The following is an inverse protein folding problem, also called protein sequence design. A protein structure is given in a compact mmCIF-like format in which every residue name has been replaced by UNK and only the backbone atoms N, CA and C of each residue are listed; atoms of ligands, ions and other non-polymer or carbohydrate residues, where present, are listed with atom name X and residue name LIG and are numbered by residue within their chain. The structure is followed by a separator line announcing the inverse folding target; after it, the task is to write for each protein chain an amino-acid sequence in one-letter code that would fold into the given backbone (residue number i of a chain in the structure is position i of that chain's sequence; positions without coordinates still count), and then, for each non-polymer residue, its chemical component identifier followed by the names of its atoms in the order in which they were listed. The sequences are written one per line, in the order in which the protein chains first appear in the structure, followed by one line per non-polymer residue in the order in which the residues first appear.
data_IF_754262588778
#
_entry.id   IF_754262588778
#
_cell.length_a   1.000
_cell.length_b   1.000
_cell.length_c   1.000
_cell.angle_alpha   90.00
_cell.angle_beta   90.00
_cell.angle_gamma   90.00
#
_symmetry.space_group_name_H-M   'P 1'
#
loop_
_entity.id
_entity.type
_entity.pdbx_description
1 polymer ?
#
# COMPACT_ATOMS: atom_id res chain seq x y z
N UNK A 1 4.79 28.78 21.83
CA UNK A 1 4.30 27.81 21.52
C UNK A 1 4.39 26.32 22.48
N UNK A 2 2.99 25.81 22.08
CA UNK A 2 2.34 25.18 23.19
C UNK A 2 2.87 23.66 23.01
N UNK A 3 3.54 23.23 24.57
CA UNK A 3 4.27 22.21 24.86
C UNK A 3 3.31 20.97 24.09
N UNK A 4 3.97 20.07 23.30
CA UNK A 4 3.86 18.78 22.39
C UNK A 4 3.27 18.13 23.75
N UNK A 5 1.96 18.09 24.16
CA UNK A 5 0.81 17.10 25.11
C UNK A 5 1.47 15.95 24.63
N UNK A 6 2.22 14.93 25.39
CA UNK A 6 2.48 13.37 24.64
C UNK A 6 0.86 12.64 25.12
N UNK A 7 0.80 12.34 24.37
CA UNK A 7 -0.59 11.39 24.31
C UNK A 7 -0.91 10.19 24.91
N UNK A 8 -1.12 10.35 26.89
CA UNK A 8 -1.15 8.88 27.57
C UNK A 8 -1.51 7.64 26.92
N UNK A 9 -1.26 7.14 25.74
CA UNK A 9 -1.17 5.98 24.63
C UNK A 9 -0.55 5.12 25.20
N UNK A 10 -0.72 3.57 25.25
CA UNK A 10 0.00 2.85 25.51
C UNK A 10 0.57 2.41 24.24
N UNK A 11 2.62 2.45 24.14
CA UNK A 11 3.21 2.75 22.79
C UNK A 11 2.76 1.04 21.71
N UNK A 12 2.32 0.35 22.72
CA UNK A 12 2.34 -1.11 22.39
C UNK A 12 1.25 -1.38 21.46
N UNK A 13 0.28 -0.24 20.80
CA UNK A 13 -0.88 -0.57 20.13
C UNK A 13 -0.29 -0.46 18.75
N UNK A 14 1.00 0.56 18.37
CA UNK A 14 1.34 0.06 17.41
C UNK A 14 1.85 -0.57 16.66
N UNK A 15 2.05 -2.00 17.68
CA UNK A 15 2.67 -3.01 17.22
C UNK A 15 1.73 -3.79 16.15
N UNK A 16 0.63 -4.06 16.29
CA UNK A 16 0.11 -4.40 15.37
C UNK A 16 0.11 -3.86 14.00
N UNK A 17 -0.15 -2.82 13.54
CA UNK A 17 -0.29 -2.02 12.51
C UNK A 17 1.24 -2.47 12.21
N UNK A 18 2.66 -2.78 12.84
CA UNK A 18 3.54 -2.85 12.71
C UNK A 18 4.19 -4.13 12.27
N UNK A 19 3.29 -4.71 12.57
CA UNK A 19 3.63 -6.23 12.27
C UNK A 19 2.38 -6.82 11.01
N UNK A 20 1.24 -6.33 10.89
CA UNK A 20 0.95 -6.22 10.21
C UNK A 20 2.00 -5.56 8.23
N UNK A 21 1.91 -4.57 8.56
CA UNK A 21 3.22 -4.24 7.56
C UNK A 21 4.31 -4.64 7.15
N UNK A 22 4.87 -5.90 8.13
CA UNK A 22 5.91 -6.50 7.84
C UNK A 22 5.10 -7.49 7.02
N UNK A 23 4.48 -8.69 7.73
CA UNK A 23 3.64 -9.46 6.85
C UNK A 23 3.45 -9.40 5.81
N UNK A 24 2.69 -8.02 5.51
CA UNK A 24 1.81 -7.83 4.05
C UNK A 24 3.39 -7.10 3.14
N UNK A 25 4.42 -6.58 3.30
CA UNK A 25 5.78 -6.46 2.61
C UNK A 25 6.38 -7.77 2.11
N UNK A 26 6.49 -8.79 3.30
CA UNK A 26 6.72 -10.05 2.77
C UNK A 26 6.07 -11.07 2.10
N UNK A 27 5.06 -11.01 2.17
CA UNK A 27 3.93 -12.10 1.26
C UNK A 27 3.85 -10.96 -0.03
N UNK A 28 4.33 -9.45 -0.17
CA UNK A 28 4.46 -9.18 -1.15
C UNK A 28 5.40 -9.11 -2.15
N UNK A 29 6.13 -8.84 -1.35
CA UNK A 29 7.81 -9.49 -2.02
C UNK A 29 7.84 -11.14 -2.63
N UNK A 30 7.58 -11.93 -1.93
CA UNK A 30 6.65 -13.89 -2.46
C UNK A 30 6.12 -13.26 -3.73
N UNK A 31 5.28 -12.81 -3.66
CA UNK A 31 4.09 -12.89 -4.70
C UNK A 31 4.82 -12.15 -5.76
N UNK A 32 5.72 -11.22 -5.70
CA UNK A 32 6.24 -10.16 -6.79
C UNK A 32 7.52 -11.48 -7.54
N UNK A 33 7.49 -12.09 -6.78
CA UNK A 33 9.10 -13.27 -7.51
C UNK A 33 8.13 -14.19 -8.52
N UNK A 34 7.02 -14.12 -8.14
CA UNK A 34 6.28 -15.50 -8.47
C UNK A 34 5.40 -15.43 -9.50
N UNK A 35 4.88 -13.55 -9.55
CA UNK A 35 4.16 -13.21 -10.53
C UNK A 35 4.69 -12.03 -11.58
N UNK A 36 4.36 -11.42 -12.59
CA UNK A 36 5.27 -10.80 -13.28
C UNK A 36 4.38 -9.09 -12.50
N UNK A 37 5.27 -8.26 -13.03
CA UNK A 37 5.48 -6.80 -12.05
C UNK A 37 3.85 -6.62 -12.63
N UNK A 38 3.38 -6.08 -13.77
CA UNK A 38 2.03 -5.97 -14.12
C UNK A 38 0.43 -6.86 -13.45
N UNK A 39 0.71 -8.14 -12.76
CA UNK A 39 -0.39 -8.74 -12.62
C UNK A 39 -0.37 -8.17 -10.84
N UNK A 40 1.11 -7.72 -10.61
CA UNK A 40 1.26 -7.37 -9.36
C UNK A 40 0.78 -5.67 -8.83
N UNK A 41 0.58 -5.50 -10.24
CA UNK A 41 0.64 -3.89 -9.93
C UNK A 41 -1.33 -3.55 -9.74
N UNK A 42 -1.77 -4.50 -10.87
CA UNK A 42 -3.06 -4.71 -11.39
C UNK A 42 -3.93 -5.32 -9.94
N UNK A 43 -3.25 -6.04 -8.93
CA UNK A 43 -3.68 -6.67 -7.72
C UNK A 43 -4.10 -5.43 -6.62
N UNK A 44 -3.44 -4.92 -6.77
CA UNK A 44 -3.40 -3.48 -5.89
C UNK A 44 -4.84 -2.96 -5.74
N UNK A 45 -5.83 -2.93 -6.84
CA UNK A 45 -6.76 -2.84 -6.65
C UNK A 45 -7.73 -3.37 -5.77
N UNK A 46 -7.62 -4.48 -5.32
CA UNK A 46 -7.93 -5.50 -4.59
C UNK A 46 -7.76 -4.56 -2.89
N UNK A 47 -6.69 -3.78 -3.06
CA UNK A 47 -6.36 -3.07 -1.64
C UNK A 47 -7.30 -2.23 -1.28
N UNK A 48 -8.13 -1.06 -2.50
CA UNK A 48 -9.07 -0.45 -2.25
C UNK A 48 -10.46 -1.35 -1.78
N UNK A 49 -10.83 -2.15 -2.11
CA UNK A 49 -11.70 -3.00 -1.51
C UNK A 49 -11.70 -3.38 -0.37
N UNK A 50 -10.64 -3.95 0.07
CA UNK A 50 -10.29 -4.93 1.15
C UNK A 50 -10.46 -3.27 2.23
N UNK A 51 -9.51 -2.25 1.68
CA UNK A 51 -9.87 -1.06 2.94
C UNK A 51 -10.92 -0.70 3.19
N UNK A 52 -11.45 -0.45 2.01
CA UNK A 52 -13.20 0.05 1.98
C UNK A 52 -13.96 -0.51 2.96
N UNK A 53 -13.49 -1.99 2.33
CA UNK A 53 -15.27 -3.26 3.55
C UNK A 53 -14.48 -3.03 5.38
N UNK A 54 -13.20 -3.19 5.31
CA UNK A 54 -12.76 -3.10 6.49
C UNK A 54 -12.66 -2.14 7.35
N UNK A 55 -12.96 -0.76 6.82
CA UNK A 55 -12.93 0.63 7.28
C UNK A 55 -14.76 0.45 7.48
N UNK A 56 -15.50 -0.22 6.88
CA UNK A 56 -17.36 0.19 7.39
C UNK A 56 -17.06 -0.64 8.64
N UNK A 57 -16.41 -2.04 8.51
CA UNK A 57 -17.00 -2.76 9.36
C UNK A 57 -16.16 -2.53 11.19
N UNK A 58 -14.73 -1.39 11.03
CA UNK A 58 -14.45 -0.87 12.01
C UNK A 58 -15.15 0.38 12.90
N UNK A 59 -15.28 1.21 11.49
CA UNK A 59 -16.07 2.56 11.51
C UNK A 59 -17.12 2.36 11.49
N UNK A 60 -18.26 1.42 11.40
CA UNK A 60 -19.62 1.53 11.11
C UNK A 60 -19.92 3.07 10.63
N UNK A 61 -19.19 3.03 9.43
CA UNK A 61 -19.73 4.30 8.48
C UNK A 61 -20.52 3.80 7.52
N UNK A 62 -21.65 4.59 7.54
CA UNK A 62 -22.23 4.52 6.40
C UNK A 62 -21.82 4.95 5.09
N UNK A 63 -22.02 3.51 3.88
CA UNK A 63 -21.99 4.36 2.79
C UNK A 63 -22.40 4.47 1.79
N UNK A 64 -22.41 5.77 0.88
CA UNK A 64 -23.01 6.20 0.03
C UNK A 64 -23.50 5.17 -1.55
N UNK A 65 -23.84 5.16 -2.30
CA UNK A 65 -23.83 4.28 -2.90
C UNK A 65 -23.25 4.45 -4.37
N UNK A 66 -22.75 5.13 -4.83
CA UNK A 66 -21.70 5.47 -5.29
C UNK A 66 -20.47 4.56 -5.36
N UNK A 67 -19.44 4.59 -3.94
CA UNK A 67 -18.53 3.79 -3.56
C UNK A 67 -18.92 2.66 -4.05
N UNK A 68 -20.30 1.99 -3.55
CA UNK A 68 -20.49 0.99 -3.86
C UNK A 68 -20.02 0.17 -5.40
N UNK A 69 -20.53 1.33 -6.54
CA UNK A 69 -20.13 0.62 -7.44
C UNK A 69 -19.01 0.53 -8.07
N UNK A 70 -18.45 1.31 -7.74
CA UNK A 70 -16.71 1.40 -8.25
C UNK A 70 -16.30 0.10 -7.54
N UNK A 71 -16.58 -0.38 -5.91
CA UNK A 71 -15.95 -1.53 -5.36
C UNK A 71 -16.29 -2.82 -6.19
N UNK A 72 -17.81 -2.64 -6.50
CA UNK A 72 -17.48 -4.24 -7.72
C UNK A 72 -17.28 -3.67 -9.21
N UNK A 73 -17.03 -2.52 -9.30
CA UNK A 73 -16.18 -2.37 -11.10
C UNK A 73 -14.86 -2.96 -10.79
N UNK A 74 -14.12 -2.49 -9.31
CA UNK A 74 -12.79 -3.01 -9.44
C UNK A 74 -12.74 -4.42 -8.72
N UNK A 75 -13.53 -5.12 -7.99
CA UNK A 75 -14.04 -6.88 -8.15
C UNK A 75 -13.85 -7.12 -10.06
N UNK A 76 -14.98 -7.04 -10.54
CA UNK A 76 -15.11 -6.96 -11.79
C UNK A 76 -13.50 -7.21 -12.36
N UNK A 77 -12.75 -6.25 -12.47
CA UNK A 77 -11.33 -5.79 -12.89
C UNK A 77 -10.33 -6.78 -12.45
N UNK A 78 -10.15 -7.42 -11.17
CA UNK A 78 -9.85 -8.42 -10.68
C UNK A 78 -10.00 -9.86 -10.67
N UNK A 79 -10.97 -10.35 -11.47
CA UNK A 79 -11.73 -11.33 -12.33
C UNK A 79 -11.17 -11.24 -13.44
N UNK A 80 -11.29 -10.02 -14.20
CA UNK A 80 -10.82 -10.35 -15.54
C UNK A 80 -8.83 -10.56 -15.37
N UNK A 81 -8.73 -10.08 -14.37
CA UNK A 81 -6.41 -10.11 -14.24
C UNK A 81 -6.73 -11.63 -14.34
N UNK A 82 -7.58 -12.20 -12.79
CA UNK A 82 -7.40 -13.30 -13.06
C UNK A 82 -7.51 -14.33 -14.27
N UNK A 83 -8.70 -14.43 -14.90
CA UNK A 83 -9.28 -14.87 -16.15
C UNK A 83 -7.70 -14.88 -17.02
N UNK A 84 -7.22 -13.57 -17.25
CA UNK A 84 -6.39 -13.76 -18.23
C UNK A 84 -5.29 -14.23 -18.15
N UNK A 85 -4.79 -14.34 -16.54
CA UNK A 85 -3.18 -15.03 -16.13
C UNK A 85 -3.82 -16.61 -16.32
N UNK A 86 -4.83 -17.25 -16.06
CA UNK A 86 -4.91 -18.44 -16.17
C UNK A 86 -4.84 -18.70 -17.81
N UNK A 87 -5.44 -18.05 -19.00
CA UNK A 87 -5.73 -18.04 -20.39
C UNK A 87 -4.32 -18.29 -20.69
N UNK A 88 -3.62 -16.97 -20.80
CA UNK A 88 -2.01 -16.47 -20.95
C UNK A 88 -0.93 -16.99 -20.24
N UNK A 89 -1.50 -17.40 -19.58
CA UNK A 89 -0.06 -17.78 -18.25
C UNK A 89 0.52 -18.93 -18.31
N UNK A 90 0.10 -20.11 -19.59
CA UNK A 90 1.31 -20.65 -20.22
C UNK A 90 2.35 -20.02 -21.18
N UNK A 91 2.76 -19.15 -21.64
CA UNK A 91 3.36 -18.11 -22.59
C UNK A 91 3.94 -17.20 -21.23
N UNK A 92 3.92 -17.33 -20.24
CA UNK A 92 4.99 -16.34 -19.72
C UNK A 92 6.35 -17.44 -18.99
N UNK A 93 7.22 -16.79 -18.47
CA UNK A 93 8.46 -17.45 -18.50
C UNK A 93 8.35 -18.14 -16.36
N UNK A 94 7.42 -18.14 -15.89
CA UNK A 94 6.81 -18.62 -14.50
C UNK A 94 5.64 -19.52 -15.40
N UNK A 95 5.82 -20.74 -15.02
CA UNK A 95 4.63 -21.82 -14.84
C UNK A 95 3.10 -21.20 -15.02
N UNK A 96 2.22 -21.58 -15.59
CA UNK A 96 0.44 -20.86 -15.12
C UNK A 96 0.30 -21.13 -13.65
N UNK A 97 0.81 -22.14 -13.57
CA UNK A 97 0.62 -22.77 -11.75
C UNK A 97 1.29 -22.07 -10.61
N UNK A 98 2.28 -21.12 -10.90
CA UNK A 98 3.42 -20.17 -10.33
C UNK A 98 2.68 -18.67 -10.12
N UNK A 99 2.50 -18.40 -11.33
CA UNK A 99 1.93 -17.39 -11.44
C UNK A 99 0.87 -17.12 -10.83
N UNK A 100 0.14 -18.26 -10.94
CA UNK A 100 -1.85 -18.29 -9.83
C UNK A 100 -1.63 -18.59 -8.28
N UNK A 101 -0.10 -19.12 -7.97
CA UNK A 101 0.08 -19.40 -6.81
C UNK A 101 0.72 -17.77 -6.06
N UNK A 102 1.12 -17.05 -6.77
CA UNK A 102 1.71 -15.54 -6.65
C UNK A 102 0.63 -14.95 -6.67
N UNK A 103 -0.09 -14.58 -7.69
CA UNK A 103 -1.74 -13.86 -7.40
C UNK A 103 -2.26 -13.60 -6.43
N UNK A 104 -2.58 -15.03 -5.66
CA UNK A 104 -3.32 -15.58 -4.61
C UNK A 104 -2.61 -14.76 -3.30
N UNK A 105 -1.54 -15.24 -3.64
CA UNK A 105 -0.30 -14.35 -2.30
C UNK A 105 -0.64 -12.74 -2.77
N UNK A 106 -0.49 -12.13 -3.42
CA UNK A 106 -0.75 -10.73 -3.25
C UNK A 106 -2.01 -10.13 -2.91
N UNK A 107 -3.23 -11.15 -2.97
CA UNK A 107 -4.44 -10.92 -2.66
C UNK A 107 -4.87 -10.96 -0.85
N UNK A 108 -4.06 -11.99 -0.58
CA UNK A 108 -4.21 -12.54 0.40
C UNK A 108 -3.55 -10.93 1.71
N UNK A 109 -2.07 -10.64 0.70
CA UNK A 109 -1.26 -9.86 1.36
C UNK A 109 -1.70 -8.23 1.49
N UNK A 110 -3.23 -7.67 0.56
CA UNK A 110 -4.04 -6.85 0.28
C UNK A 110 -4.77 -6.73 1.81
N UNK A 111 -5.27 -7.59 2.18
CA UNK A 111 -5.65 -8.09 3.27
C UNK A 111 -5.43 -7.45 4.77
N UNK A 112 -3.96 -7.72 4.52
CA UNK A 112 -2.81 -7.28 5.44
C UNK A 112 -2.62 -6.21 5.65
N UNK A 113 -2.44 -5.18 4.24
CA UNK A 113 -1.95 -3.74 4.08
C UNK A 113 -3.49 -3.14 4.44
N UNK A 114 -4.58 -3.40 4.31
CA UNK A 114 -5.71 -2.97 4.16
C UNK A 114 -6.52 -3.12 6.23
N UNK A 115 -5.52 -4.16 6.47
CA UNK A 115 -6.16 -4.48 8.44
C UNK A 115 -5.06 -3.47 8.96
N UNK A 116 -3.90 -3.10 8.38
CA UNK A 116 -2.71 -2.02 8.85
C UNK A 116 -3.27 -0.49 8.54
N UNK A 117 -3.53 -0.18 7.37
CA UNK A 117 -4.07 1.13 7.30
C UNK A 117 -5.14 1.92 7.95
N UNK A 118 -5.99 0.63 8.17
CA UNK A 118 -7.63 0.80 9.30
C UNK A 118 -7.04 0.57 10.51
N UNK A 119 -6.54 0.22 10.99
CA UNK A 119 -5.34 0.18 12.56
C UNK A 119 -4.94 1.73 12.67
N UNK A 120 -4.67 2.02 11.41
CA UNK A 120 -3.28 3.17 11.58
C UNK A 120 -4.70 4.31 12.20
N UNK A 121 -5.38 4.39 11.11
CA UNK A 121 -6.23 5.41 10.98
C UNK A 121 -7.20 5.33 12.27
N UNK A 122 -7.78 4.45 13.02
CA UNK A 122 -8.36 4.02 13.87
C UNK A 122 -7.33 4.35 14.98
N UNK A 123 -5.87 4.48 15.41
CA UNK A 123 -5.21 4.61 16.47
C UNK A 123 -4.53 5.92 16.73
N UNK A 124 -4.55 6.86 15.26
CA UNK A 124 -3.86 8.18 14.53
C UNK A 124 -5.28 9.28 15.07
N UNK A 125 -6.17 8.63 14.79
CA UNK A 125 -7.53 9.56 15.10
C UNK A 125 -7.94 9.50 16.58
N UNK A 126 -8.12 8.36 17.37
CA UNK A 126 -8.34 8.16 18.67
C UNK A 126 -7.64 8.74 19.27
N UNK A 127 -6.27 8.27 19.51
CA UNK A 127 -5.27 8.85 20.53
C UNK A 127 -4.91 10.20 20.07
N UNK A 128 -4.90 10.84 18.97
CA UNK A 128 -4.50 11.94 18.32
C UNK A 128 -2.84 12.21 18.11
N UNK A 129 -2.45 10.84 17.86
CA UNK A 129 -1.42 11.03 17.46
C UNK A 129 -0.74 12.19 16.52
N UNK A 130 0.65 12.41 16.89
CA UNK A 130 0.98 13.15 15.66
C UNK A 130 1.89 12.36 14.49
N UNK A 131 1.51 12.37 13.51
CA UNK A 131 1.84 11.88 12.35
C UNK A 131 3.35 11.05 12.56
N UNK A 132 4.08 12.17 12.40
CA UNK A 132 6.04 11.81 12.69
C UNK A 132 5.97 11.08 13.88
N UNK A 133 5.27 11.31 15.11
CA UNK A 133 5.30 9.79 16.07
C UNK A 133 4.92 8.95 15.71
N UNK A 134 4.10 8.96 15.19
CA UNK A 134 3.55 7.23 14.66
C UNK A 134 4.37 6.83 13.87
N UNK A 135 4.64 7.21 12.74
CA UNK A 135 5.84 6.44 11.90
C UNK A 135 6.79 6.58 12.32
N UNK A 136 7.28 6.98 13.37
CA UNK A 136 8.61 6.43 14.12
C UNK A 136 8.54 5.42 14.90
N UNK A 137 7.26 5.19 15.79
CA UNK A 137 7.16 3.99 16.71
C UNK A 137 6.87 2.74 16.06
N UNK A 138 6.13 3.05 14.54
CA UNK A 138 6.09 1.95 13.74
C UNK A 138 7.71 1.37 12.97
N UNK A 139 8.23 2.57 12.82
CA UNK A 139 9.49 2.17 12.18
C UNK A 139 10.76 1.34 13.37
N UNK A 140 10.86 1.54 14.51
CA UNK A 140 11.10 1.26 15.54
C UNK A 140 10.83 -0.03 15.74
N UNK A 141 9.36 -0.63 15.75
CA UNK A 141 8.70 -1.77 15.77
C UNK A 141 9.28 -2.64 14.76
N UNK A 142 9.30 -2.18 13.84
CA UNK A 142 9.89 -2.99 11.90
C UNK A 142 10.87 -3.23 12.32
N UNK A 143 11.83 -1.87 12.87
CA UNK A 143 13.30 -2.40 12.33
C UNK A 143 13.46 -3.51 13.50
N UNK A 144 13.02 -3.79 14.83
CA UNK A 144 13.22 -4.58 15.85
C UNK A 144 12.83 -5.85 15.20
N UNK A 145 11.73 -6.23 14.99
CA UNK A 145 11.22 -7.52 14.73
C UNK A 145 12.03 -8.06 13.38
N UNK A 146 12.28 -7.09 12.80
CA UNK A 146 12.87 -7.33 11.25
C UNK A 146 14.12 -7.74 11.71
N UNK A 147 15.08 -7.13 12.52
CA UNK A 147 16.60 -7.46 12.97
C UNK A 147 16.70 -8.62 13.60
N UNK A 148 15.31 -8.63 14.47
CA UNK A 148 15.54 -10.37 15.14
C UNK A 148 15.19 -11.67 13.74
N UNK A 149 14.38 -10.78 13.00
CA UNK A 149 14.02 -12.23 11.72
C UNK A 149 14.91 -12.49 10.93
N UNK A 150 16.11 -11.46 10.61
CA UNK A 150 17.10 -11.54 10.10
C UNK A 150 18.26 -13.11 10.44
N UNK A 151 18.08 -13.19 11.60
CA UNK A 151 18.75 -14.60 12.37
C UNK A 151 18.08 -15.72 11.73
N UNK A 152 16.71 -16.18 11.74
CA UNK A 152 16.54 -16.98 11.18
C UNK A 152 16.28 -17.37 9.52
N UNK A 153 16.08 -16.24 9.11
CA UNK A 153 15.83 -15.94 7.89
C UNK A 153 17.58 -16.22 6.75
N UNK A 154 18.24 -16.43 7.86
CA UNK A 154 19.83 -16.65 7.24
C UNK A 154 19.97 -18.12 7.29
N UNK A 155 19.29 -19.04 8.23
CA UNK A 155 19.84 -20.26 8.43
C UNK A 155 18.53 -21.04 7.35
N UNK A 156 17.58 -20.93 7.00
CA UNK A 156 16.52 -20.64 6.44
C UNK A 156 17.30 -21.13 4.57
N UNK A 157 17.35 -21.98 4.08
CA UNK A 157 17.88 -22.45 3.01
C UNK A 157 16.62 -22.56 1.77
N UNK A 158 16.81 -22.26 0.70
CA UNK A 158 15.48 -22.00 0.00
C UNK A 158 16.18 -22.62 -1.22
N UNK A 159 15.11 -23.06 -1.83
CA UNK A 159 15.33 -23.25 -3.46
C UNK A 159 15.63 -22.23 -4.71
N UNK A 160 16.41 -22.25 -5.26
CA UNK A 160 16.50 -21.58 -6.78
C UNK A 160 15.81 -20.20 -7.09
N UNK A 161 13.85 -20.65 -6.42
CA UNK A 161 12.94 -20.35 -6.77
C UNK A 161 12.58 -19.15 -6.01
N UNK A 162 13.40 -19.36 -4.58
CA UNK A 162 12.92 -17.98 -3.81
C UNK A 162 14.29 -17.71 -3.38
N UNK A 163 15.71 -17.89 -4.04
CA UNK A 163 16.95 -17.11 -3.60
C UNK A 163 17.67 -17.83 -5.14
N UNK A 164 18.23 -16.25 -5.36
CA UNK A 164 19.70 -16.32 -6.19
C UNK A 164 20.88 -16.35 -5.63
N UNK A 165 21.20 -16.78 -4.54
CA UNK A 165 22.46 -15.79 -3.28
C UNK A 165 23.19 -17.30 -3.48
N UNK A 166 24.39 -16.96 -3.64
CA UNK A 166 25.66 -18.49 -3.41
C UNK A 166 25.53 -19.62 -2.54
N UNK A 167 24.91 -18.76 -1.19
CA UNK A 167 24.92 -19.76 -0.14
C UNK A 167 23.31 -20.43 -0.20
N UNK A 168 22.27 -20.20 -1.33
CA UNK A 168 20.79 -20.79 -0.92
C UNK A 168 20.15 -20.02 0.19
N UNK A 169 20.84 -19.46 1.33
CA UNK A 169 19.73 -18.71 2.35
C UNK A 169 18.71 -17.95 1.80
N UNK A 170 17.86 -17.80 2.32
CA UNK A 170 16.68 -17.27 2.10
C UNK A 170 17.03 -15.19 2.20
N UNK A 171 17.88 -15.22 3.05
CA UNK A 171 18.52 -13.81 3.16
C UNK A 171 19.57 -13.77 3.43
N UNK A 172 21.04 -13.26 3.11
CA UNK A 172 22.34 -13.26 3.04
C UNK A 172 22.52 -11.60 3.59
N UNK A 173 22.27 -11.56 4.60
CA UNK A 173 22.94 -10.15 5.22
C UNK A 173 24.26 -9.95 5.00
N UNK A 174 25.16 -11.03 5.77
CA UNK A 174 26.61 -10.81 5.34
C UNK A 174 27.13 -10.60 3.62
N UNK A 175 26.35 -11.29 3.04
CA UNK A 175 26.65 -10.75 1.40
C UNK A 175 26.53 -9.88 1.08
N UNK A 176 24.94 -9.10 1.52
CA UNK A 176 24.49 -7.70 1.49
C UNK A 176 25.04 -6.80 1.98
N UNK A 177 25.80 -6.73 3.00
CA UNK A 177 26.68 -5.97 4.01
C UNK A 177 27.70 -5.86 3.22
N UNK A 178 28.84 -6.98 2.80
CA UNK A 178 29.86 -6.74 1.61
C UNK A 178 29.32 -5.67 0.53
N UNK A 179 28.24 -6.45 0.11
CA UNK A 179 28.08 -5.54 -1.46
C UNK A 179 27.96 -4.11 -1.20
N UNK A 180 27.13 -3.72 -0.41
CA UNK A 180 26.77 -2.08 -0.43
C UNK A 180 28.13 -1.65 0.25
N UNK A 181 29.62 -2.31 0.91
CA UNK A 181 30.84 -1.38 1.20
C UNK A 181 31.58 -1.96 -0.21
N UNK A 182 31.29 -2.62 -0.76
CA UNK A 182 32.29 -2.59 -2.17
C UNK A 182 31.75 -1.55 -3.21
N UNK A 183 30.59 -1.33 -2.95
CA UNK A 183 29.95 -0.54 -4.39
C UNK A 183 29.17 0.59 -3.55
N UNK A 184 29.79 1.61 -3.53
CA UNK A 184 29.10 2.51 -2.86
C UNK A 184 27.99 3.29 -3.55
N UNK A 185 27.85 3.00 -4.87
CA UNK A 185 26.55 3.55 -5.57
C UNK A 185 25.31 2.76 -4.92
N UNK A 186 25.35 1.70 -4.19
CA UNK A 186 24.56 0.62 -3.87
C UNK A 186 24.27 1.36 -2.65
N UNK A 187 25.27 1.97 -1.60
CA UNK A 187 24.94 2.58 -0.63
C UNK A 187 24.14 3.95 -0.52
N UNK A 188 24.52 5.05 -0.86
CA UNK A 188 23.51 6.25 -2.05
C UNK A 188 22.30 5.54 -2.12
N UNK A 189 21.98 5.00 -3.11
CA UNK A 189 20.65 4.29 -3.81
C UNK A 189 19.94 3.77 -2.20
N UNK A 190 20.25 2.92 -1.50
CA UNK A 190 20.26 2.42 -0.30
C UNK A 190 19.37 3.87 0.70
N UNK A 191 20.35 4.46 0.97
CA UNK A 191 19.97 5.76 1.88
C UNK A 191 19.08 6.81 1.20
N UNK A 192 18.95 7.27 -0.17
CA UNK A 192 17.72 7.85 -1.08
C UNK A 192 16.45 6.81 -1.02
N UNK A 193 17.05 5.80 -0.56
CA UNK A 193 15.28 4.68 -0.85
C UNK A 193 14.76 5.04 0.36
N UNK A 194 15.49 4.67 1.55
CA UNK A 194 15.07 4.81 3.26
C UNK A 194 14.22 6.15 3.44
N UNK A 195 15.73 7.45 3.05
CA UNK A 195 14.57 8.72 3.00
C UNK A 195 13.35 9.19 2.01
N UNK A 196 13.17 8.35 0.83
CA UNK A 196 12.12 8.39 0.22
C UNK A 196 10.96 8.15 1.04
N UNK A 197 11.01 6.47 1.69
CA UNK A 197 9.96 5.98 2.29
C UNK A 197 9.72 6.61 3.30
N UNK A 198 10.77 6.74 4.41
CA UNK A 198 10.36 7.60 5.40
C UNK A 198 9.33 9.20 5.08
N UNK A 199 9.98 9.92 4.23
CA UNK A 199 8.87 10.98 3.59
C UNK A 199 7.43 10.15 2.90
N UNK A 200 7.22 9.40 2.51
CA UNK A 200 5.86 8.59 2.08
C UNK A 200 5.25 8.29 3.20
N UNK A 201 5.93 7.48 4.27
CA UNK A 201 4.91 7.32 5.21
C UNK A 201 4.71 8.00 6.19
N UNK A 202 5.21 9.57 6.01
CA UNK A 202 4.59 10.46 7.05
C UNK A 202 3.80 10.74 6.31
N UNK A 203 3.58 11.25 5.00
CA UNK A 203 2.44 11.91 4.01
C UNK A 203 1.16 11.27 4.03
N UNK A 204 1.92 9.51 4.11
CA UNK A 204 0.86 8.50 4.04
C UNK A 204 -0.14 8.56 5.27
N UNK A 205 0.64 8.69 6.90
CA UNK A 205 -0.17 9.05 7.94
C UNK A 205 -0.95 10.09 8.15
N UNK A 206 0.07 11.53 7.65
CA UNK A 206 -0.64 13.01 7.33
C UNK A 206 -2.18 12.83 6.82
N UNK A 207 -1.87 12.07 5.34
CA UNK A 207 -3.46 11.97 4.67
C UNK A 207 -4.28 10.90 5.69
N UNK A 208 -4.39 10.12 6.37
CA UNK A 208 -5.20 9.25 6.95
C UNK A 208 -5.64 9.71 7.88
N UNK A 209 -4.76 10.67 8.81
CA UNK A 209 -5.35 11.48 10.11
C UNK A 209 -6.30 12.50 9.43
N UNK A 210 -6.05 12.91 8.37
CA UNK A 210 -6.85 14.45 8.22
C UNK A 210 -7.88 13.48 7.09
N UNK A 211 -8.04 12.98 6.79
CA UNK A 211 -9.30 12.44 5.76
C UNK A 211 -9.54 11.25 5.75
N UNK A 212 -9.01 9.59 5.73
CA UNK A 212 -9.09 8.58 6.19
C UNK A 212 -7.95 7.38 5.30
N UNK A 213 -8.18 6.56 5.83
CA UNK A 213 -7.66 5.19 4.77
C UNK A 213 -7.69 4.93 3.66
N UNK A 214 -9.27 4.77 3.58
CA UNK A 214 -9.73 4.88 2.33
C UNK A 214 -8.86 5.78 1.04
N UNK A 215 -9.17 6.89 1.55
CA UNK A 215 -8.62 8.02 0.59
C UNK A 215 -7.31 7.94 0.48
N UNK A 216 -6.53 8.06 1.19
CA UNK A 216 -4.97 7.04 1.07
C UNK A 216 -4.72 6.29 0.34
N UNK A 217 -5.77 5.04 0.29
CA UNK A 217 -5.38 4.05 -0.97
C UNK A 217 -5.80 4.42 -2.49
N UNK A 218 -6.43 5.15 -2.41
CA UNK A 218 -7.10 5.77 -3.41
C UNK A 218 -5.89 6.76 -4.44
N UNK A 219 -5.44 8.06 -3.28
CA UNK A 219 -4.64 8.42 -3.86
C UNK A 219 -2.87 7.49 -4.10
N UNK A 220 -2.93 6.43 -3.43
CA UNK A 220 -2.20 5.53 -4.20
C UNK A 220 -2.07 5.16 -5.14
N UNK A 221 -3.17 4.80 -5.57
CA UNK A 221 -3.88 4.01 -6.82
C UNK A 221 -3.17 5.00 -8.16
N UNK A 222 -3.71 6.43 -7.32
CA UNK A 222 -3.69 7.73 -8.96
C UNK A 222 -1.84 7.71 -9.06
N UNK A 223 -1.13 7.62 -8.04
CA UNK A 223 0.56 7.40 -8.07
C UNK A 223 0.78 6.46 -9.52
N UNK A 224 -0.06 5.20 -9.22
CA UNK A 224 0.72 4.22 -10.12
C UNK A 224 -0.04 4.81 -11.66
N UNK A 225 -1.07 5.15 -11.47
CA UNK A 225 -1.55 5.65 -12.62
C UNK A 225 -1.07 6.74 -13.73
N UNK A 226 -0.10 7.99 -12.79
CA UNK A 226 0.69 8.66 -12.99
C UNK A 226 2.10 8.19 -13.74
N UNK A 227 2.47 6.65 -13.21
CA UNK A 227 3.74 6.39 -13.69
C UNK A 227 3.73 5.94 -15.11
N UNK A 228 2.22 5.35 -15.27
CA UNK A 228 2.32 4.58 -16.39
C UNK A 228 1.78 5.72 -17.46
N UNK A 229 0.95 6.30 -16.95
CA UNK A 229 0.91 7.56 -17.94
C UNK A 229 2.38 8.48 -18.21
N UNK A 230 3.36 8.27 -17.53
CA UNK A 230 5.01 8.93 -18.36
C UNK A 230 5.58 7.83 -18.55
N UNK A 231 5.49 7.05 -18.40
CA UNK A 231 6.46 5.41 -18.40
C UNK A 231 5.94 4.75 -20.35
N UNK A 232 5.34 5.10 -20.89
CA UNK A 232 4.59 4.59 -21.54
C UNK A 232 4.94 5.17 -23.16
N UNK A 233 4.91 7.00 -22.77
CA UNK A 233 5.32 7.79 -24.17
C UNK A 233 6.63 7.76 -23.89
N UNK A 234 7.52 8.44 -22.48
CA UNK A 234 8.81 8.19 -22.59
C UNK A 234 9.76 7.24 -22.47
N UNK A 235 9.37 6.12 -22.56
CA UNK A 235 10.50 4.69 -22.64
C UNK A 235 9.79 3.62 -23.86
N UNK A 236 8.86 3.98 -24.70
CA UNK A 236 8.42 3.02 -25.72
C UNK A 236 8.02 1.47 -24.74
N UNK A 237 7.88 1.41 -23.60
CA UNK A 237 7.63 0.28 -23.20
C UNK A 237 6.68 -0.03 -23.84
N UNK A 238 6.70 -1.70 -24.64
CA UNK A 238 6.08 -2.39 -25.05
C UNK A 238 4.47 -3.25 -23.66
N UNK A 239 3.73 -2.66 -23.62
CA UNK A 239 3.03 -3.79 -22.67
C UNK A 239 1.62 -3.85 -23.22
N UNK A 240 0.82 -5.14 -22.72
CA UNK A 240 0.71 -6.07 -23.57
C UNK A 240 -1.18 -5.27 -23.50
N UNK A 241 -1.54 -5.48 -24.66
CA UNK A 241 -3.17 -3.78 -24.49
C UNK A 241 -4.29 -4.93 -23.66
N UNK A 242 -4.42 -5.94 -23.76
CA UNK A 242 -5.68 -6.36 -23.02
C UNK A 242 -5.53 -6.59 -21.95
N UNK A 243 -4.53 -6.70 -21.24
CA UNK A 243 -4.36 -6.22 -19.53
C UNK A 243 -4.24 -4.43 -19.25
N UNK A 244 -4.33 -3.81 -20.14
CA UNK A 244 -4.56 -2.33 -20.36
C UNK A 244 -6.16 -1.68 -20.11
N UNK A 245 -6.66 -2.65 -21.28
CA UNK A 245 -8.45 -1.88 -21.59
C UNK A 245 -8.97 -2.53 -20.13
N UNK A 246 -8.54 -4.19 -19.43
CA UNK A 246 -9.06 -4.69 -18.19
C UNK A 246 -9.23 -3.91 -17.13
N UNK A 247 -8.08 -3.44 -16.78
CA UNK A 247 -8.01 -2.28 -15.13
C UNK A 247 -7.69 -1.21 -15.55
N UNK A 248 -7.69 -0.46 -16.59
CA UNK A 248 -7.50 1.28 -16.47
C UNK A 248 -8.66 2.25 -16.68
N UNK A 249 -9.80 1.84 -17.65
CA UNK A 249 -10.63 2.60 -18.33
C UNK A 249 -11.43 2.64 -16.95
N UNK A 250 -12.31 1.24 -16.22
CA UNK A 250 -12.74 1.59 -15.06
C UNK A 250 -12.66 2.17 -13.82
N UNK A 251 -11.33 1.96 -13.47
CA UNK A 251 -10.42 2.58 -12.35
C UNK A 251 -10.71 3.75 -12.25
N UNK A 252 -10.05 4.25 -14.10
CA UNK A 252 -9.81 5.73 -14.19
C UNK A 252 -10.76 6.43 -14.27
N UNK A 253 -12.45 6.38 -14.61
CA UNK A 253 -13.62 6.28 -14.44
C UNK A 253 -14.80 6.70 -12.93
N UNK A 254 -13.82 5.61 -12.50
CA UNK A 254 -14.33 5.69 -10.76
C UNK A 254 -13.59 6.47 -9.88
N UNK A 255 -12.37 6.51 -9.84
CA UNK A 255 -11.65 7.49 -9.60
C UNK A 255 -11.83 9.20 -9.65
N UNK A 256 -12.26 9.23 -10.71
CA UNK A 256 -12.54 10.76 -11.39
C UNK A 256 -13.42 11.25 -10.89
N UNK A 257 -14.70 10.46 -10.49
CA UNK A 257 -16.01 10.49 -9.46
C UNK A 257 -15.82 10.76 -8.73
N UNK A 258 -14.89 10.39 -7.69
CA UNK A 258 -14.33 10.13 -6.23
C UNK A 258 -13.76 11.47 -6.00
N UNK A 259 -12.30 11.83 -6.96
CA UNK A 259 -12.02 13.09 -6.72
C UNK A 259 -12.44 14.42 -6.32
N UNK A 260 -13.77 14.11 -7.50
CA UNK A 260 -14.07 15.63 -7.73
C UNK A 260 -15.73 15.65 -6.55
N UNK A 261 -15.71 14.08 -6.15
CA UNK A 261 -16.92 14.23 -5.19
C UNK A 261 -15.90 14.60 -3.72
N UNK A 262 -15.11 14.55 -3.55
CA UNK A 262 -13.86 14.72 -2.33
C UNK A 262 -13.83 16.12 -1.94
N UNK A 263 -13.67 16.80 -3.42
CA UNK A 263 -13.36 18.30 -4.08
C UNK A 263 -14.64 19.15 -3.36
N UNK A 264 -16.19 18.72 -3.83
CA UNK A 264 -17.26 19.20 -3.46
C UNK A 264 -17.62 18.47 -2.17
N UNK A 265 -17.14 17.67 -1.19
CA UNK A 265 -17.55 17.50 0.38
C UNK A 265 -16.52 18.62 0.84
N UNK A 266 -15.32 19.04 0.92
CA UNK A 266 -15.12 19.51 1.21
C UNK A 266 -15.40 21.05 1.18
N UNK A 267 -15.67 21.65 0.00
CA UNK A 267 -16.18 22.55 -0.62
C UNK A 267 -17.33 22.29 0.21
N UNK A 268 -18.38 21.34 0.56
CA UNK A 268 -19.64 21.92 1.39
C UNK A 268 -19.06 21.56 3.29
N UNK A 269 -17.97 20.99 3.64
CA UNK A 269 -17.82 21.44 4.90
C UNK A 269 -17.52 22.74 4.97
N UNK A 270 -16.63 22.85 4.27
CA UNK A 270 -16.28 24.54 4.46
C UNK A 270 -17.01 26.00 4.39
N UNK A 271 -18.13 25.29 3.40
CA UNK A 271 -19.24 26.03 3.24
C UNK A 271 -19.94 26.58 4.49
N UNK A 272 -19.87 25.10 5.50
CA UNK A 272 -21.18 24.98 6.61
C UNK A 272 -19.92 25.20 7.73
N UNK A 273 -19.10 24.94 7.76
CA UNK A 273 -17.89 26.18 8.97
C UNK A 273 -18.13 27.25 8.87
N UNK A 274 -18.55 28.07 7.51
CA UNK A 274 -18.58 29.61 7.57
C UNK A 274 -19.38 30.27 8.02
N UNK A 275 -20.82 28.95 7.38
CA UNK A 275 -22.14 29.98 7.96
C UNK A 275 -22.14 29.23 9.45
N UNK A 276 -21.78 28.68 10.07
CA UNK A 276 -21.68 28.50 11.45
C UNK A 276 -20.76 29.36 12.39
N UNK A 277 -19.57 30.05 11.75
CA UNK A 277 -18.65 30.95 11.92
C UNK A 277 -19.66 32.70 11.95
N UNK A 278 -20.29 32.71 10.96
CA UNK A 278 -21.16 34.21 10.66
C UNK A 278 -22.24 34.31 11.67
N UNK A 279 -23.11 32.99 11.96
CA UNK A 279 -24.10 32.89 12.96
C UNK A 279 -23.04 33.38 14.23
N UNK A 280 -22.37 33.16 14.66
CA UNK A 280 -21.56 33.23 16.16
C UNK A 280 -20.96 34.35 16.00
N UNK A 281 -21.10 34.97 15.09
CA UNK A 281 -20.08 36.19 14.99
C UNK A 281 -20.97 37.62 14.55
N UNK A 282 -22.21 37.39 14.43
CA UNK A 282 -22.95 38.58 13.90
C UNK A 282 -24.38 38.40 15.02
N UNK A 283 -24.42 38.11 15.97
CA UNK A 283 -24.74 38.04 16.95
C UNK A 283 -24.69 39.33 17.87
#
# INVERSE_FOLDING_TARGET
MEEPKMPTFNPFVFLLPAICDIVSTALLYIGLNLTTASSYQMLQGALIVCTGLLSILMFKRRIEGYKWFGMLLVVLGLVLVGVTDVIFGAETQHGGSEAMIGNILCVVAQIAVAMQLVLEEKYVCKYDVEALFAVGLEGIYGFVILFISLVPLYYIHVGPTFSTNPNGSLEDVIYAWKQVLIAPMIAVSLLAMIISIAIFNFAGISVTKELSATTRTVIDSIRTILVWAISVPAFHAVFIPYQMMGSSIPYAIFEAKIIAYISDTNAFINAAAKSENDIRTGG
#
